data_IF_191233275569
#
_entry.id   IF_191233275569
#
_cell.length_a   1.000
_cell.length_b   1.000
_cell.length_c   1.000
_cell.angle_alpha   90.00
_cell.angle_beta   90.00
_cell.angle_gamma   90.00
#
_symmetry.space_group_name_H-M   'P 1'
#
loop_
_entity.id
_entity.type
_entity.pdbx_description
1 polymer ?
#
# COMPACT_ATOMS: atom_id res chain seq x y z
N UNK A 1 16.47 -37.38 10.18
CA UNK A 1 15.48 -37.11 8.45
C UNK A 1 14.10 -37.06 9.60
N UNK A 2 13.70 -35.49 9.40
CA UNK A 2 12.61 -34.86 10.01
C UNK A 2 11.52 -35.25 9.31
N UNK A 3 10.25 -35.37 8.95
CA UNK A 3 9.28 -35.95 8.28
C UNK A 3 8.57 -34.51 7.88
N UNK A 4 8.39 -33.98 7.03
CA UNK A 4 7.70 -33.24 6.67
C UNK A 4 6.20 -33.16 7.19
N UNK A 5 5.83 -32.58 7.87
CA UNK A 5 4.41 -32.73 8.41
C UNK A 5 3.62 -32.60 6.93
N UNK A 6 2.20 -33.29 6.86
CA UNK A 6 1.80 -33.42 5.53
C UNK A 6 0.92 -32.08 5.00
N UNK A 7 1.14 -31.52 3.26
CA UNK A 7 0.73 -30.16 3.11
C UNK A 7 -0.70 -30.39 3.60
N UNK A 8 -0.98 -29.81 4.87
CA UNK A 8 -2.66 -30.26 5.45
C UNK A 8 -2.95 -28.82 5.51
N UNK A 9 -3.93 -28.80 5.22
CA UNK A 9 -5.22 -28.41 5.87
C UNK A 9 -5.57 -27.71 7.07
N UNK A 10 -4.50 -27.72 7.75
CA UNK A 10 -4.20 -27.51 9.25
C UNK A 10 -4.58 -26.00 9.78
N UNK A 11 -4.26 -24.97 8.84
CA UNK A 11 -4.45 -22.91 8.99
C UNK A 11 -5.63 -22.82 8.21
N UNK A 12 -7.01 -23.05 8.71
CA UNK A 12 -8.03 -21.96 7.92
C UNK A 12 -7.92 -20.53 7.67
N UNK A 13 -6.65 -20.11 8.27
CA UNK A 13 -6.17 -18.97 8.17
C UNK A 13 -5.27 -18.50 6.69
N UNK A 14 -5.41 -19.62 5.46
CA UNK A 14 -4.08 -19.39 4.30
C UNK A 14 -5.23 -18.83 3.23
N UNK A 15 -6.48 -18.40 3.56
CA UNK A 15 -7.27 -17.91 2.50
C UNK A 15 -6.92 -16.46 2.33
N UNK A 16 -6.09 -15.72 2.83
CA UNK A 16 -5.74 -14.61 2.66
C UNK A 16 -4.22 -14.31 1.32
N UNK A 17 -2.95 -15.23 2.15
CA UNK A 17 -1.99 -15.39 1.74
C UNK A 17 -1.30 -16.54 0.99
N UNK A 18 -0.16 -16.84 0.69
CA UNK A 18 0.36 -18.40 1.24
C UNK A 18 1.33 -17.49 1.39
N UNK A 19 2.66 -18.08 1.80
CA UNK A 19 4.10 -18.65 1.83
C UNK A 19 4.75 -19.33 1.57
N UNK A 20 6.11 -19.64 1.08
CA UNK A 20 6.91 -20.50 0.04
C UNK A 20 8.78 -20.44 0.73
N UNK A 21 9.18 -21.16 1.69
CA UNK A 21 10.15 -21.17 2.16
C UNK A 21 11.43 -22.81 2.44
N UNK A 22 12.15 -22.28 2.54
CA UNK A 22 13.25 -23.66 2.15
C UNK A 22 13.96 -24.04 1.19
N UNK A 23 14.34 -25.12 0.64
CA UNK A 23 14.68 -25.50 -0.21
C UNK A 23 15.54 -25.12 -0.90
N UNK A 24 15.50 -24.34 -2.13
CA UNK A 24 16.33 -23.60 -3.20
C UNK A 24 16.09 -22.31 -2.61
N UNK A 25 14.96 -22.02 -2.31
CA UNK A 25 14.97 -20.45 -1.90
C UNK A 25 16.39 -19.87 -0.21
N UNK A 26 16.32 -21.26 0.11
CA UNK A 26 18.00 -20.93 0.98
C UNK A 26 18.64 -20.56 0.64
N UNK A 27 19.49 -20.57 -0.49
CA UNK A 27 20.12 -19.49 -1.17
C UNK A 27 19.63 -18.46 -2.05
N UNK A 28 19.93 -17.46 -1.30
CA UNK A 28 19.66 -16.13 -2.13
C UNK A 28 19.81 -15.88 -3.67
N UNK A 29 20.88 -16.67 -4.45
CA UNK A 29 21.28 -16.31 -5.72
C UNK A 29 20.69 -17.64 -6.39
N UNK A 30 19.92 -18.35 -5.84
CA UNK A 30 18.61 -18.88 -6.72
C UNK A 30 17.72 -18.58 -7.23
N UNK A 31 17.39 -18.87 -8.68
CA UNK A 31 15.59 -18.39 -8.98
C UNK A 31 14.62 -19.22 -8.67
N UNK A 32 13.69 -18.68 -8.16
CA UNK A 32 12.69 -19.37 -7.36
C UNK A 32 11.87 -20.20 -9.02
N UNK A 33 11.97 -21.85 -8.56
CA UNK A 33 10.52 -22.14 -9.41
C UNK A 33 9.47 -22.17 -9.06
N UNK A 34 8.83 -21.11 -9.84
CA UNK A 34 7.59 -20.71 -9.36
C UNK A 34 6.41 -21.77 -10.28
N UNK A 35 6.49 -22.46 -10.93
CA UNK A 35 5.87 -23.12 -11.13
C UNK A 35 5.42 -24.34 -9.87
N UNK A 36 6.51 -24.80 -9.74
CA UNK A 36 6.33 -25.50 -8.32
C UNK A 36 6.14 -25.05 -7.12
N UNK A 37 5.99 -23.73 -6.99
CA UNK A 37 6.14 -22.79 -5.95
C UNK A 37 4.53 -22.50 -5.87
N UNK A 38 4.12 -21.84 -6.52
CA UNK A 38 2.65 -20.79 -6.94
C UNK A 38 1.55 -22.13 -6.46
N UNK A 39 0.51 -21.61 -6.17
CA UNK A 39 -0.56 -22.24 -5.20
C UNK A 39 -1.87 -21.64 -5.45
N UNK A 40 -1.69 -20.43 -5.16
CA UNK A 40 -2.88 -19.01 -5.73
C UNK A 40 -2.60 -18.57 -6.83
N UNK A 41 -1.39 -18.02 -7.51
CA UNK A 41 -1.52 -17.32 -8.59
C UNK A 41 -0.83 -18.18 -9.80
N UNK A 42 -0.86 -17.47 -11.10
CA UNK A 42 0.81 -17.89 -12.07
C UNK A 42 1.10 -16.78 -12.57
N UNK A 43 2.40 -16.87 -12.73
CA UNK A 43 3.55 -15.62 -13.22
C UNK A 43 2.69 -14.97 -13.88
N UNK A 44 3.41 -13.73 -14.60
CA UNK A 44 2.69 -12.81 -15.13
C UNK A 44 2.81 -13.35 -16.57
N UNK A 45 3.81 -14.00 -16.91
CA UNK A 45 4.19 -14.99 -18.39
C UNK A 45 3.14 -15.85 -18.71
N UNK A 46 2.61 -16.58 -17.72
CA UNK A 46 1.25 -17.01 -17.94
C UNK A 46 -0.02 -16.77 -17.83
N UNK A 47 0.11 -15.23 -17.18
CA UNK A 47 -1.48 -15.21 -16.77
C UNK A 47 -2.38 -14.53 -18.41
N UNK A 48 -3.51 -14.42 -18.88
CA UNK A 48 -3.84 -14.28 -19.65
C UNK A 48 -3.28 -12.49 -20.42
N UNK A 49 -3.52 -12.57 -22.12
CA UNK A 49 -3.47 -11.05 -22.72
C UNK A 49 -4.30 -10.39 -23.00
N UNK A 50 -5.31 -10.77 -22.57
CA UNK A 50 -6.96 -10.06 -21.57
C UNK A 50 -6.61 -9.21 -20.57
N UNK A 51 -6.46 -8.19 -20.38
CA UNK A 51 -7.16 -7.47 -19.02
C UNK A 51 -8.68 -7.49 -18.58
N UNK A 52 -8.63 -7.42 -16.96
CA UNK A 52 -10.00 -8.11 -16.17
C UNK A 52 -10.23 -6.71 -15.90
N UNK A 53 -11.47 -6.04 -15.80
CA UNK A 53 -11.90 -4.72 -15.15
C UNK A 53 -12.70 -5.60 -13.81
N UNK A 54 -12.56 -4.72 -12.49
CA UNK A 54 -13.30 -4.74 -11.51
C UNK A 54 -13.47 -3.65 -11.02
N UNK A 55 -14.33 -3.94 -10.27
CA UNK A 55 -15.00 -3.03 -9.04
C UNK A 55 -15.58 -3.29 -7.86
N UNK A 56 -14.95 -2.10 -7.05
CA UNK A 56 -14.90 -2.41 -5.63
C UNK A 56 -15.51 -1.20 -4.98
N UNK A 57 -16.74 -1.36 -3.82
CA UNK A 57 -17.20 -0.81 -3.41
C UNK A 57 -16.84 -0.56 -1.89
N UNK A 58 -16.37 0.78 -1.15
CA UNK A 58 -15.75 0.74 0.06
C UNK A 58 -17.14 1.28 1.03
N UNK A 59 -17.55 0.94 1.71
CA UNK A 59 -18.56 1.96 3.77
C UNK A 59 -17.08 2.20 4.47
N UNK A 60 -16.51 3.22 4.93
CA UNK A 60 -15.82 3.10 6.21
C UNK A 60 -14.71 2.50 5.83
N UNK A 61 -13.79 2.38 4.62
CA UNK A 61 -13.04 1.85 4.60
C UNK A 61 -12.97 0.20 4.74
N UNK A 62 -14.10 -0.35 4.46
CA UNK A 62 -14.48 -1.94 4.74
C UNK A 62 -15.24 -1.85 3.13
N UNK A 63 -14.26 -3.54 2.96
CA UNK A 63 -14.80 -3.66 0.94
C UNK A 63 -16.09 -4.11 1.69
N UNK A 64 -17.65 -3.77 0.82
CA UNK A 64 -18.72 -4.04 1.07
C UNK A 64 -19.74 -4.97 -0.05
N UNK A 65 -18.55 -4.56 -1.40
CA UNK A 65 -19.17 -5.32 -3.30
C UNK A 65 -18.29 -5.47 -3.63
N UNK A 66 -18.38 -6.38 -4.23
CA UNK A 66 -17.55 -6.64 -5.77
C UNK A 66 -18.19 -6.78 -6.84
N UNK A 67 -18.09 -6.39 -7.98
CA UNK A 67 -18.55 -6.21 -9.03
C UNK A 67 -20.08 -6.28 -9.47
N UNK A 68 -20.73 -4.74 -8.44
CA UNK A 68 -21.71 -4.75 -8.01
C UNK A 68 -22.88 -5.44 -7.11
N UNK A 69 -22.09 -6.47 -7.01
CA UNK A 69 -22.74 -7.65 -5.64
C UNK A 69 -22.55 -7.22 -4.35
N UNK A 70 -23.25 -7.03 -3.23
CA UNK A 70 -22.81 -7.13 -2.04
C UNK A 70 -22.36 -8.45 -1.34
N UNK A 71 -21.30 -8.38 -0.81
CA UNK A 71 -20.92 -9.85 0.06
C UNK A 71 -19.60 -9.32 1.50
N UNK A 72 -19.70 -10.46 1.78
CA UNK A 72 -18.92 -10.28 2.80
C UNK A 72 -17.83 -10.10 2.79
N UNK A 73 -16.86 -9.08 3.57
CA UNK A 73 -15.22 -8.74 2.84
C UNK A 73 -14.60 -10.50 2.82
N UNK A 74 -14.59 -11.08 3.64
CA UNK A 74 -14.11 -12.86 3.63
C UNK A 74 -14.38 -13.26 2.00
N UNK A 75 -15.28 -12.95 1.72
CA UNK A 75 -15.68 -13.86 0.33
C UNK A 75 -15.21 -12.72 -0.53
N UNK A 76 -15.23 -11.46 -0.73
CA UNK A 76 -14.48 -10.57 -1.33
C UNK A 76 -13.21 -11.39 -1.71
N UNK A 77 -12.23 -11.36 -0.89
CA UNK A 77 -10.99 -11.74 -0.57
C UNK A 77 -10.81 -13.15 -1.46
N UNK A 78 -11.76 -13.83 -1.13
CA UNK A 78 -11.93 -14.99 -1.73
C UNK A 78 -11.94 -14.87 -2.95
N UNK A 79 -12.83 -14.40 -3.93
CA UNK A 79 -13.18 -14.01 -5.44
C UNK A 79 -11.55 -12.91 -5.93
N UNK A 80 -11.24 -11.97 -5.08
CA UNK A 80 -9.97 -11.61 -5.65
C UNK A 80 -9.00 -11.88 -5.34
N UNK A 81 -8.89 -13.24 -4.70
CA UNK A 81 -7.78 -14.21 -4.61
C UNK A 81 -7.50 -15.01 -6.15
N UNK A 82 -9.14 -15.25 -6.63
CA UNK A 82 -9.17 -16.15 -7.98
C UNK A 82 -8.53 -15.03 -9.29
N UNK A 83 -9.22 -13.88 -8.76
CA UNK A 83 -9.35 -13.02 -9.69
C UNK A 83 -7.47 -12.33 -10.16
N UNK A 84 -7.18 -12.34 -8.95
CA UNK A 84 -6.18 -12.11 -8.98
C UNK A 84 -4.94 -12.53 -9.09
N UNK A 85 -4.80 -14.34 -8.96
CA UNK A 85 -3.96 -15.18 -9.33
C UNK A 85 -3.97 -15.60 -10.15
N UNK A 86 -5.45 -15.82 -11.27
CA UNK A 86 -5.43 -15.61 -12.68
C UNK A 86 -4.08 -14.49 -13.13
N UNK A 87 -4.49 -13.39 -12.49
CA UNK A 87 -3.72 -12.67 -13.21
C UNK A 87 -2.29 -12.22 -13.02
N UNK A 88 -1.97 -13.11 -12.11
CA UNK A 88 -0.10 -13.39 -11.80
C UNK A 88 0.06 -11.74 -10.83
N UNK A 89 -0.73 -11.30 -9.78
CA UNK A 89 -0.98 -10.42 -8.85
C UNK A 89 -0.47 -11.03 -7.98
N UNK A 90 0.30 -10.07 -6.78
CA UNK A 90 0.61 -10.33 -5.74
C UNK A 90 1.65 -11.28 -5.19
N UNK A 91 2.54 -11.64 -6.21
CA UNK A 91 3.45 -12.48 -5.89
C UNK A 91 4.61 -12.12 -5.63
N UNK A 92 5.39 -12.12 -4.87
CA UNK A 92 6.51 -11.24 -4.00
C UNK A 92 7.63 -11.76 -3.36
N UNK A 93 8.77 -11.94 -4.12
CA UNK A 93 9.89 -12.65 -3.44
C UNK A 93 10.87 -11.74 -2.38
N UNK A 94 11.29 -12.18 -1.03
CA UNK A 94 11.71 -11.13 -0.09
C UNK A 94 12.62 -12.03 0.82
N UNK A 95 13.81 -11.03 1.03
CA UNK A 95 14.70 -11.07 2.03
C UNK A 95 14.73 -11.05 3.76
N UNK A 96 13.55 -10.92 4.10
CA UNK A 96 13.09 -10.48 5.70
C UNK A 96 14.11 -10.67 6.55
N UNK A 97 13.47 -9.85 7.52
CA UNK A 97 14.54 -10.03 9.12
C UNK A 97 13.70 -10.41 10.13
N UNK A 98 13.26 -11.71 10.05
CA UNK A 98 12.46 -12.00 11.39
C UNK A 98 13.18 -11.91 13.10
N UNK A 99 11.85 -11.54 13.91
CA UNK A 99 12.16 -11.18 15.12
C UNK A 99 13.04 -11.49 15.60
N UNK A 100 13.66 -12.83 15.25
CA UNK A 100 14.99 -13.57 15.98
C UNK A 100 16.15 -13.05 15.53
N UNK A 101 16.14 -11.95 14.53
CA UNK A 101 17.62 -11.39 13.97
C UNK A 101 17.91 -11.94 13.20
N UNK A 102 17.86 -13.23 12.66
CA UNK A 102 18.20 -14.02 11.57
C UNK A 102 17.48 -13.54 10.48
N UNK A 103 17.84 -13.59 9.47
CA UNK A 103 17.11 -13.31 7.90
C UNK A 103 16.91 -14.94 7.18
N UNK A 104 15.60 -14.22 6.42
CA UNK A 104 14.76 -15.78 5.62
C UNK A 104 14.25 -14.94 4.12
N UNK A 105 14.60 -15.50 3.42
CA UNK A 105 13.92 -15.94 2.37
C UNK A 105 12.79 -16.55 2.05
N UNK A 106 11.36 -15.98 1.79
CA UNK A 106 10.58 -16.50 1.16
C UNK A 106 9.84 -15.73 0.31
N UNK A 107 8.79 -16.51 -0.89
CA UNK A 107 7.95 -16.24 -1.72
C UNK A 107 6.40 -16.20 -0.95
N UNK A 108 5.87 -15.08 -1.40
CA UNK A 108 3.83 -14.72 -0.82
C UNK A 108 3.16 -14.85 -1.97
N UNK A 109 2.31 -15.12 -1.85
CA UNK A 109 1.38 -15.31 -2.72
C UNK A 109 0.19 -14.08 -2.40
N UNK A 110 -0.26 -13.14 -2.51
CA UNK A 110 -1.55 -12.21 -1.76
C UNK A 110 -2.04 -11.70 -2.92
N UNK A 111 -2.56 -12.45 -3.70
CA UNK A 111 -3.52 -11.48 -4.72
C UNK A 111 -4.62 -10.86 -4.66
N UNK A 112 -5.18 -11.18 -3.80
CA UNK A 112 -6.51 -10.33 -3.44
C UNK A 112 -6.48 -9.50 -2.17
N UNK A 113 -5.03 -9.90 -1.38
CA UNK A 113 -4.86 -8.48 -0.47
C UNK A 113 -3.81 -7.58 -1.09
N UNK A 114 -3.64 -7.46 -2.22
CA UNK A 114 -2.50 -6.70 -2.98
C UNK A 114 -3.48 -5.81 -4.10
N UNK A 115 -4.48 -6.32 -4.52
CA UNK A 115 -5.62 -5.82 -4.92
C UNK A 115 -6.23 -5.05 -4.07
N UNK A 116 -6.97 -5.18 -2.72
CA UNK A 116 -7.49 -5.05 -1.82
C UNK A 116 -6.58 -3.31 -1.26
N UNK A 117 -5.59 -3.23 -0.82
CA UNK A 117 -4.67 -2.77 -0.25
C UNK A 117 -4.73 -1.26 -1.86
N UNK A 118 -3.94 -2.06 -2.88
CA UNK A 118 -4.82 -0.84 -3.91
C UNK A 118 -5.80 -0.34 -4.35
N UNK A 119 -6.93 -0.65 -4.35
CA UNK A 119 -8.00 0.24 -4.35
C UNK A 119 -8.32 0.84 -2.87
N UNK A 120 -8.09 0.56 -1.95
CA UNK A 120 -7.95 1.12 -0.62
C UNK A 120 -7.30 2.75 -0.68
N UNK A 121 -6.08 1.98 -1.04
CA UNK A 121 -5.45 3.45 -1.16
C UNK A 121 -5.93 4.21 -1.81
N UNK A 122 -6.12 4.12 -3.04
CA UNK A 122 -6.60 4.85 -4.22
C UNK A 122 -7.75 6.07 -3.66
N UNK A 123 -9.00 5.25 -2.77
CA UNK A 123 -9.85 5.65 -1.71
C UNK A 123 -9.38 6.40 -1.26
N UNK A 124 -8.20 6.63 -0.44
CA UNK A 124 -8.10 7.33 0.87
C UNK A 124 -7.31 8.49 -0.03
N UNK A 125 -6.45 8.23 -1.26
CA UNK A 125 -5.95 9.29 -1.96
C UNK A 125 -7.01 10.50 -2.41
N UNK A 126 -8.20 10.13 -2.73
CA UNK A 126 -9.18 10.84 -2.83
C UNK A 126 -10.07 11.65 -1.72
N UNK A 127 -10.08 11.05 -0.35
CA UNK A 127 -10.83 11.49 0.77
C UNK A 127 -10.16 11.71 2.03
N UNK A 128 -8.95 11.38 1.91
CA UNK A 128 -8.13 11.94 3.27
C UNK A 128 -7.21 13.31 2.83
N UNK A 129 -6.49 14.14 3.90
CA UNK A 129 -6.01 15.30 3.84
C UNK A 129 -4.57 14.61 3.96
N UNK A 130 -3.74 15.46 2.87
CA UNK A 130 -2.24 15.07 3.02
C UNK A 130 -1.45 15.11 4.27
N UNK A 131 -1.82 15.52 5.39
CA UNK A 131 -1.46 15.38 6.87
C UNK A 131 -1.77 14.07 7.18
N UNK A 132 -3.17 14.00 7.26
CA UNK A 132 -4.11 12.55 8.13
C UNK A 132 -3.30 11.32 6.62
N UNK A 133 -2.72 11.36 5.96
CA UNK A 133 -2.63 10.68 4.87
C UNK A 133 -0.60 10.44 4.99
N UNK A 134 -0.18 11.15 5.38
CA UNK A 134 1.41 10.83 5.88
C UNK A 134 1.64 10.54 6.89
N UNK A 135 0.57 11.10 8.14
CA UNK A 135 0.60 10.19 9.61
C UNK A 135 0.42 8.36 9.74
N UNK A 136 -0.81 8.34 8.86
CA UNK A 136 -1.33 7.00 8.88
C UNK A 136 -0.50 6.21 8.25
N UNK A 137 0.61 6.54 7.35
CA UNK A 137 1.93 5.76 7.08
C UNK A 137 2.58 5.44 8.21
N UNK A 138 2.89 6.04 8.93
CA UNK A 138 3.66 6.11 10.16
C UNK A 138 2.98 4.76 10.93
N UNK A 139 1.50 5.23 11.57
CA UNK A 139 1.05 4.21 12.13
C UNK A 139 0.58 3.17 11.69
N UNK A 140 0.22 3.01 9.90
CA UNK A 140 0.08 1.43 9.71
C UNK A 140 1.91 0.51 9.48
N UNK A 141 2.68 1.19 9.63
CA UNK A 141 4.44 0.88 9.72
C UNK A 141 4.63 -0.01 11.53
N UNK A 142 3.77 0.82 12.58
CA UNK A 142 4.18 0.54 13.39
C UNK A 142 2.75 -0.35 13.86
N UNK A 143 1.96 -0.25 13.25
CA UNK A 143 0.95 -1.32 13.33
C UNK A 143 1.11 -3.16 13.13
N UNK A 144 1.65 -2.74 11.57
CA UNK A 144 2.13 -4.12 11.32
C UNK A 144 3.27 -4.80 11.85
N UNK A 145 4.54 -4.02 11.95
CA UNK A 145 5.78 -4.33 13.50
C UNK A 145 4.84 -5.15 14.61
N UNK A 146 3.77 -4.64 15.25
CA UNK A 146 2.98 -5.24 16.32
C UNK A 146 2.06 -6.54 15.94
N UNK A 147 1.95 -6.61 14.72
CA UNK A 147 0.76 -7.94 14.34
C UNK A 147 2.40 -8.95 14.29
N UNK A 148 3.86 -8.28 13.58
CA UNK A 148 4.45 -9.22 13.16
C UNK A 148 5.14 -10.11 14.40
N UNK A 149 5.28 -9.20 15.36
CA UNK A 149 5.60 -9.58 16.61
C UNK A 149 4.63 -10.18 17.83
N UNK A 150 3.62 -10.73 16.97
CA UNK A 150 2.48 -11.51 17.50
C UNK A 150 1.80 -10.67 18.72
N UNK A 151 1.86 -9.13 19.12
CA UNK A 151 1.56 -8.06 20.14
C UNK A 151 0.13 -7.92 19.52
N UNK A 152 -0.79 -8.44 19.76
CA UNK A 152 -2.19 -8.35 18.76
C UNK A 152 -2.77 -7.74 20.12
N UNK A 153 -3.07 -8.23 21.23
CA UNK A 153 -3.54 -7.91 22.40
C UNK A 153 -2.96 -6.77 23.30
N UNK A 154 -2.11 -5.97 22.25
CA UNK A 154 -1.38 -4.83 23.40
C UNK A 154 -2.65 -3.81 23.65
N UNK A 155 -2.08 -2.44 24.48
CA UNK A 155 -2.92 -1.13 24.64
C UNK A 155 -2.72 -0.33 23.27
N UNK A 156 -1.31 -0.56 22.70
CA UNK A 156 -0.74 -0.29 21.15
C UNK A 156 -1.25 0.10 20.48
N UNK A 157 -1.64 -1.53 20.21
CA UNK A 157 -1.82 -1.92 18.84
C UNK A 157 -3.74 -1.24 18.89
N UNK A 158 -4.54 -1.51 20.03
CA UNK A 158 -5.87 -1.03 20.19
C UNK A 158 -5.68 -0.03 19.99
N UNK A 159 -4.90 1.34 20.58
CA UNK A 159 -4.82 2.48 20.34
C UNK A 159 -4.80 2.78 18.60
N UNK A 160 -3.61 2.45 17.75
CA UNK A 160 -3.51 2.48 16.66
C UNK A 160 -4.74 2.09 15.52
N UNK A 161 -5.45 1.10 16.61
CA UNK A 161 -7.16 0.90 15.93
C UNK A 161 -7.60 1.77 15.58
N UNK A 162 -8.15 2.34 16.82
CA UNK A 162 -9.10 3.20 17.03
C UNK A 162 -8.78 4.78 16.48
N UNK A 163 -7.45 5.27 15.72
CA UNK A 163 -6.57 5.65 15.19
C UNK A 163 -7.48 5.51 13.51
N UNK A 164 -6.67 4.58 12.98
CA UNK A 164 -7.18 4.29 11.68
C UNK A 164 -9.05 3.83 11.77
N UNK A 165 -9.42 3.12 12.32
CA UNK A 165 -11.09 3.50 12.39
C UNK A 165 -11.59 5.30 12.17
N UNK A 166 -10.82 5.65 12.91
CA UNK A 166 -11.42 7.43 12.78
C UNK A 166 -11.36 8.42 11.45
N UNK A 167 -9.96 7.57 11.11
CA UNK A 167 -9.15 8.33 9.68
C UNK A 167 -10.16 7.36 8.60
N UNK A 168 -10.87 6.28 8.89
CA UNK A 168 -12.01 5.47 7.32
C UNK A 168 -13.07 6.24 7.95
N UNK A 169 -13.45 6.99 8.34
CA UNK A 169 -14.99 7.35 8.38
C UNK A 169 -15.61 7.97 7.02
N UNK A 170 -15.05 8.50 6.35
CA UNK A 170 -14.90 8.90 5.79
C UNK A 170 -14.52 8.08 3.85
N UNK A 171 -13.79 7.34 4.15
CA UNK A 171 -13.11 6.36 3.26
C UNK A 171 -14.35 5.71 2.84
N UNK A 172 -14.91 5.96 1.70
CA UNK A 172 -16.26 5.55 1.26
C UNK A 172 -16.78 5.71 -0.19
N UNK A 173 -17.04 4.61 -0.63
CA UNK A 173 -16.47 5.03 -2.34
C UNK A 173 -16.46 3.86 -3.37
N UNK A 174 -16.36 4.05 -4.37
CA UNK A 174 -16.05 2.99 -6.02
C UNK A 174 -14.80 3.20 -6.48
N UNK A 175 -14.63 2.03 -6.53
CA UNK A 175 -12.97 2.03 -7.25
C UNK A 175 -13.01 1.09 -8.60
N UNK A 176 -12.81 1.41 -9.36
CA UNK A 176 -12.50 0.95 -10.68
C UNK A 176 -11.15 0.57 -11.11
N UNK A 177 -11.11 -0.80 -11.18
CA UNK A 177 -9.61 -1.35 -11.44
C UNK A 177 -9.57 -2.12 -12.78
N UNK A 178 -8.55 -2.46 -13.45
CA UNK A 178 -8.10 -3.05 -14.46
C UNK A 178 -6.65 -4.09 -13.85
N UNK A 179 -7.05 -5.45 -13.83
CA UNK A 179 -5.92 -6.46 -13.46
C UNK A 179 -5.67 -6.74 -14.61
N UNK A 180 -4.05 -6.96 -14.97
CA UNK A 180 -3.24 -7.19 -16.63
C UNK A 180 -2.05 -7.57 -15.67
N UNK A 181 -1.52 -9.01 -16.09
CA UNK A 181 0.18 -9.46 -16.01
C UNK A 181 0.55 -9.11 -15.04
N UNK A 182 0.65 -9.45 -13.70
CA UNK A 182 1.05 -8.71 -12.74
C UNK A 182 0.75 -7.32 -11.84
N UNK A 183 -0.09 -7.12 -13.25
CA UNK A 183 -0.18 -5.15 -12.68
C UNK A 183 -2.34 -4.96 -12.53
N UNK A 184 -1.75 -3.60 -11.40
CA UNK A 184 -3.45 -3.25 -11.02
C UNK A 184 -3.21 -1.94 -11.62
N UNK A 185 -4.01 -1.32 -12.57
CA UNK A 185 -4.10 -0.40 -13.47
C UNK A 185 -5.32 0.78 -12.90
N UNK A 186 -5.08 1.59 -12.01
CA UNK A 186 -6.54 2.33 -12.32
C UNK A 186 -7.30 2.66 -13.38
N UNK A 187 -8.34 2.68 -12.72
CA UNK A 187 -9.41 2.86 -14.25
C UNK A 187 -11.08 3.78 -13.92
N UNK A 188 -10.94 4.07 -12.45
CA UNK A 188 -11.40 5.28 -11.61
C UNK A 188 -11.73 4.83 -10.21
N UNK A 189 -11.79 5.97 -9.79
CA UNK A 189 -12.39 6.32 -8.39
C UNK A 189 -13.24 7.35 -7.79
N UNK A 190 -14.61 7.18 -7.74
CA UNK A 190 -15.31 8.18 -6.89
C UNK A 190 -15.37 8.00 -5.77
N UNK A 191 -16.41 8.71 -5.05
CA UNK A 191 -16.80 9.37 -3.38
C UNK A 191 -17.38 10.52 -3.24
N UNK A 192 -18.37 11.00 -2.47
CA UNK A 192 -19.58 11.62 -1.90
C UNK A 192 -18.45 12.42 -1.43
N UNK A 193 -17.40 11.91 -0.79
CA UNK A 193 -16.90 12.71 0.43
C UNK A 193 -15.35 13.04 -0.08
N UNK A 194 -15.24 12.94 -1.55
CA UNK A 194 -13.75 13.24 -2.50
C UNK A 194 -13.27 15.11 -1.90
N UNK A 195 -12.11 15.32 -1.66
CA UNK A 195 -11.44 16.64 -1.88
C UNK A 195 -10.90 16.54 -2.90
N UNK A 196 -11.22 16.04 -3.81
CA UNK A 196 -10.63 16.44 -5.14
C UNK A 196 -11.93 17.67 -5.82
N UNK A 197 -11.43 18.69 -6.05
CA UNK A 197 -12.28 19.60 -6.90
C UNK A 197 -11.77 19.64 -8.23
N UNK A 198 -12.64 19.19 -9.38
CA UNK A 198 -12.52 19.54 -10.76
C UNK A 198 -11.87 20.91 -10.99
N UNK A 199 -12.85 21.73 -10.33
CA UNK A 199 -12.34 23.49 -10.91
C UNK A 199 -10.91 23.92 -10.17
N UNK A 200 -10.70 23.06 -9.53
CA UNK A 200 -9.56 23.89 -8.57
C UNK A 200 -8.45 23.04 -9.14
N UNK A 201 -8.56 21.87 -9.66
CA UNK A 201 -7.69 21.40 -10.19
C UNK A 201 -7.21 21.55 -11.65
N UNK A 202 -7.96 22.32 -12.18
CA UNK A 202 -8.08 22.53 -13.53
C UNK A 202 -6.83 23.36 -13.51
N UNK A 203 -6.30 23.44 -14.89
CA UNK A 203 -4.73 24.21 -15.42
C UNK A 203 -5.48 25.20 -16.47
N UNK A 204 -6.80 24.74 -16.66
CA UNK A 204 -7.67 25.76 -17.85
C UNK A 204 -8.55 26.61 -17.46
N UNK A 205 -9.26 26.56 -16.10
CA UNK A 205 -10.12 27.33 -15.77
C UNK A 205 -9.69 28.00 -14.63
N UNK A 206 -8.66 28.63 -14.83
CA UNK A 206 -8.07 29.88 -13.06
C UNK A 206 -9.05 30.65 -12.35
N UNK A 207 -8.68 30.52 -11.69
CA UNK A 207 -9.29 31.66 -10.52
C UNK A 207 -10.29 31.17 -9.15
N UNK A 208 -10.18 29.90 -8.82
CA UNK A 208 -10.89 29.91 -7.94
C UNK A 208 -9.90 30.39 -6.41
N UNK A 209 -8.80 30.83 -6.57
CA UNK A 209 -7.63 31.20 -5.90
C UNK A 209 -7.12 32.11 -6.59
N UNK A 210 -6.48 33.70 -5.52
CA UNK A 210 -5.02 34.32 -6.41
C UNK A 210 -4.03 33.69 -6.11
N UNK A 211 -3.41 33.19 -7.53
CA UNK A 211 -2.22 32.92 -7.91
C UNK A 211 -0.92 33.43 -6.93
N UNK A 212 -1.52 34.99 -6.59
CA UNK A 212 -0.09 35.71 -5.61
C UNK A 212 -0.07 35.37 -4.67
N UNK A 213 -0.94 34.33 -4.03
CA UNK A 213 -1.07 33.91 -2.62
C UNK A 213 0.48 32.91 -2.98
N UNK A 214 0.94 32.19 -3.96
CA UNK A 214 1.03 31.30 -4.11
C UNK A 214 2.96 32.23 -3.53
N UNK A 215 3.25 33.19 -3.85
CA UNK A 215 4.54 33.99 -4.02
C UNK A 215 4.84 34.54 -1.82
N UNK A 216 3.68 35.07 -2.00
CA UNK A 216 3.56 34.94 -0.55
C UNK A 216 3.88 33.47 0.43
N UNK A 217 3.18 32.97 -0.10
CA UNK A 217 3.33 31.14 0.87
C UNK A 217 4.66 30.90 0.73
N UNK A 218 5.54 31.10 -0.66
CA UNK A 218 6.30 30.41 -0.87
C UNK A 218 7.75 31.46 -0.03
N UNK A 219 7.55 32.49 -0.19
CA UNK A 219 8.57 33.62 0.71
C UNK A 219 8.09 33.38 2.54
N UNK A 220 7.42 32.96 2.96
CA UNK A 220 7.39 32.77 4.36
C UNK A 220 7.46 31.03 4.88
N UNK A 221 7.16 30.02 3.99
CA UNK A 221 7.38 29.11 3.98
C UNK A 221 9.27 28.82 3.59
N UNK A 222 9.73 28.94 3.06
CA UNK A 222 11.22 28.90 2.49
C UNK A 222 11.91 30.08 3.57
N UNK A 223 11.72 31.02 4.49
CA UNK A 223 12.14 31.58 5.05
C UNK A 223 13.59 31.02 6.14
N UNK A 224 13.48 30.35 6.80
CA UNK A 224 14.21 29.37 7.94
C UNK A 224 15.42 29.27 6.61
N UNK A 225 14.86 28.08 5.51
CA UNK A 225 16.34 27.95 4.33
C UNK A 225 17.16 28.96 4.13
N UNK A 226 16.17 30.26 3.50
CA UNK A 226 16.85 31.33 3.06
C UNK A 226 17.57 32.24 4.46
N UNK A 227 17.36 31.98 5.68
CA UNK A 227 18.39 32.77 6.59
C UNK A 227 19.47 31.95 7.07
N UNK A 228 19.15 30.42 6.67
CA UNK A 228 20.28 29.67 6.75
C UNK A 228 21.45 29.88 6.03
N UNK A 229 21.20 29.76 4.56
CA UNK A 229 21.41 30.01 3.35
C UNK A 229 22.90 31.61 3.71
N UNK A 230 22.11 32.50 3.89
CA UNK A 230 22.18 33.57 4.32
C UNK A 230 23.28 34.43 5.49
N UNK A 231 23.67 32.61 6.63
CA UNK A 231 24.59 32.84 7.59
C UNK A 231 25.83 31.78 7.11
N UNK A 232 24.95 31.23 6.55
CA UNK A 232 26.22 30.25 5.64
C UNK A 232 27.15 30.91 4.90
N UNK A 233 26.78 31.88 4.05
CA UNK A 233 27.69 32.62 3.55
C UNK A 233 28.48 33.69 3.79
N UNK A 234 27.50 34.23 4.75
CA UNK A 234 28.61 34.97 6.21
C UNK A 234 29.29 34.39 6.33
N UNK A 235 29.21 32.80 7.04
CA UNK A 235 30.72 32.57 7.57
C UNK A 235 32.22 31.88 6.63
N UNK A 236 31.58 31.99 5.28
CA UNK A 236 32.06 31.50 4.08
C UNK A 236 33.13 32.84 3.97
N UNK A 237 32.62 33.94 3.96
CA UNK A 237 33.36 35.76 3.86
C UNK A 237 34.11 35.86 4.67
N UNK A 238 33.60 35.36 5.99
CA UNK A 238 35.06 35.74 7.39
C UNK A 238 35.97 34.48 7.25
N UNK A 239 35.74 33.20 6.60
CA UNK A 239 36.81 32.51 7.01
C UNK A 239 37.74 32.96 5.40
N UNK A 240 37.42 33.27 4.59
CA UNK A 240 37.78 33.78 3.12
C UNK A 240 38.70 35.34 3.76
N UNK A 241 37.81 35.91 4.39
CA UNK A 241 38.80 36.90 4.93
C UNK A 241 40.32 36.74 5.96
N UNK A 242 39.84 35.67 6.84
CA UNK A 242 40.84 35.76 7.48
C UNK A 242 42.01 34.44 7.09
N UNK A 243 41.91 34.03 5.91
CA UNK A 243 43.13 33.41 5.50
C UNK A 243 43.33 33.84 4.47
N UNK A 244 43.36 35.26 4.43
CA UNK A 244 44.36 36.24 3.71
C UNK A 244 45.34 37.16 4.46
#
# INVERSE_FOLDING_TARGET
>A
MIRRPPRSTLFPYTTLFRSHEGLELENPANEPNYDDLLVLSVTPEKAPDEPEYIDLDFEKGYPVALNGKKMKTSDIIRELNKLGGKHGIGIIDIVENRVVGMKSRGVYETPGGTILTEAHKQLEELTLDRDTMEYKKLVGTKFAALVYEGKWFCTLRESLSAFVAKTEERVTGHVKMKLYKGNIIKAGTTSDYTLYSESLASFTTGDLYDHKDASGFINLFGLSMKVRAMMDQKREEKDNANNK
#
